data_IF_261774319047
#
_entry.id   IF_261774319047
#
_cell.length_a   1.000
_cell.length_b   1.000
_cell.length_c   1.000
_cell.angle_alpha   90.00
_cell.angle_beta   90.00
_cell.angle_gamma   90.00
#
_symmetry.space_group_name_H-M   'P 1'
#
loop_
_entity.id
_entity.type
_entity.pdbx_description
1 polymer ?
#
# COMPACT_ATOMS: atom_id res chain seq x y z
N UNK A 1 1.09 -11.71 -23.66
CA UNK A 1 1.00 -12.09 -22.01
C UNK A 1 0.21 -12.82 -21.73
N UNK A 2 0.26 -13.59 -20.69
CA UNK A 2 -0.22 -14.31 -20.05
C UNK A 2 -0.67 -13.84 -18.49
N UNK A 3 -2.02 -13.41 -17.97
CA UNK A 3 -2.87 -13.36 -17.08
C UNK A 3 -2.58 -13.67 -15.74
N UNK A 4 -2.62 -14.46 -15.01
CA UNK A 4 -3.18 -15.15 -14.07
C UNK A 4 -3.83 -13.96 -12.82
N UNK A 5 -5.27 -14.07 -12.59
CA UNK A 5 -5.55 -13.23 -11.81
C UNK A 5 -5.56 -14.04 -10.17
N UNK A 6 -6.15 -12.40 -10.07
CA UNK A 6 -6.42 -13.39 -8.34
C UNK A 6 -7.24 -13.88 -7.76
N UNK A 7 -7.23 -15.28 -7.16
CA UNK A 7 -8.19 -16.37 -7.00
C UNK A 7 -9.10 -15.90 -6.39
N UNK A 8 -9.33 -14.81 -5.67
CA UNK A 8 -10.85 -14.28 -4.75
C UNK A 8 -11.45 -13.06 -5.88
N UNK A 9 -10.36 -12.65 -6.61
CA UNK A 9 -11.00 -11.40 -7.26
C UNK A 9 -10.93 -11.50 -8.80
N UNK A 10 -11.01 -12.80 -9.49
CA UNK A 10 -11.04 -12.74 -10.92
C UNK A 10 -11.60 -11.84 -11.89
N UNK A 11 -12.80 -11.41 -11.16
CA UNK A 11 -13.54 -10.65 -12.49
C UNK A 11 -13.77 -9.58 -12.91
N UNK A 12 -12.62 -8.60 -12.66
CA UNK A 12 -12.02 -7.60 -13.14
C UNK A 12 -11.68 -7.89 -14.36
N UNK A 13 -10.60 -8.72 -14.02
CA UNK A 13 -9.21 -9.72 -14.91
C UNK A 13 -10.26 -10.01 -16.42
N UNK A 14 -11.01 -10.54 -16.24
CA UNK A 14 -12.22 -11.62 -17.02
C UNK A 14 -12.74 -10.39 -17.76
N UNK A 15 -13.65 -9.16 -17.34
CA UNK A 15 -13.45 -7.75 -17.83
C UNK A 15 -12.68 -7.45 -18.99
N UNK A 16 -11.57 -7.16 -18.57
CA UNK A 16 -10.37 -7.14 -19.29
C UNK A 16 -10.02 -7.63 -20.66
N UNK A 17 -10.02 -8.97 -20.11
CA UNK A 17 -9.99 -10.04 -21.28
C UNK A 17 -11.29 -9.77 -22.05
N UNK A 18 -12.87 -9.89 -21.90
CA UNK A 18 -13.93 -9.23 -23.07
C UNK A 18 -13.41 -7.79 -23.66
N UNK A 19 -12.84 -6.95 -22.97
CA UNK A 19 -12.51 -5.98 -23.85
C UNK A 19 -11.34 -6.25 -24.74
N UNK A 20 -10.44 -6.98 -24.33
CA UNK A 20 -8.98 -7.31 -25.12
C UNK A 20 -9.45 -8.07 -26.87
N UNK A 21 -10.61 -8.66 -26.39
CA UNK A 21 -11.03 -9.91 -27.19
C UNK A 21 -12.07 -9.10 -28.37
N UNK A 22 -12.44 -7.88 -28.18
CA UNK A 22 -13.09 -6.98 -28.94
C UNK A 22 -11.96 -5.75 -29.96
N UNK A 23 -10.64 -6.32 -29.65
CA UNK A 23 -9.69 -5.63 -30.24
C UNK A 23 -9.18 -6.29 -31.67
N UNK A 24 -8.49 -5.51 -32.42
CA UNK A 24 -7.66 -6.40 -33.59
C UNK A 24 -5.93 -6.43 -33.36
N UNK A 25 -5.76 -6.97 -31.71
CA UNK A 25 -4.78 -7.40 -31.38
C UNK A 25 -4.51 -9.17 -32.08
N UNK A 26 -3.66 -9.35 -32.28
CA UNK A 26 -3.43 -11.07 -32.83
C UNK A 26 -3.62 -11.94 -32.33
N UNK A 27 -4.63 -13.15 -32.67
CA UNK A 27 -4.83 -13.89 -31.75
C UNK A 27 -3.53 -14.56 -31.24
N UNK A 28 -4.01 -14.81 -29.82
CA UNK A 28 -2.65 -15.86 -29.08
C UNK A 28 -1.64 -14.63 -28.88
N UNK A 29 -2.24 -13.33 -28.65
CA UNK A 29 -0.87 -12.35 -28.07
C UNK A 29 -1.48 -12.22 -26.43
N UNK A 30 -2.11 -12.41 -26.32
CA UNK A 30 -2.94 -12.61 -24.70
C UNK A 30 -3.95 -13.92 -24.23
N UNK A 31 -3.35 -13.88 -22.78
CA UNK A 31 -4.58 -14.86 -22.50
C UNK A 31 -4.30 -14.63 -20.60
N UNK A 32 -5.95 -14.68 -20.21
CA UNK A 32 -5.97 -14.36 -19.07
C UNK A 32 -6.60 -15.98 -18.31
N UNK A 33 -6.00 -16.77 -17.19
CA UNK A 33 -6.14 -17.81 -17.18
C UNK A 33 -6.41 -18.21 -15.33
N UNK A 34 -7.50 -18.04 -14.91
CA UNK A 34 -7.84 -18.08 -13.61
C UNK A 34 -7.53 -19.79 -13.15
N UNK A 35 -6.78 -19.61 -12.18
CA UNK A 35 -5.74 -21.17 -12.02
C UNK A 35 -5.89 -20.70 -10.37
N UNK A 36 -5.13 -21.87 -9.66
CA UNK A 36 -4.85 -21.94 -8.51
C UNK A 36 -2.70 -21.90 -8.71
N UNK A 37 -2.91 -21.39 -7.45
CA UNK A 37 -0.87 -21.29 -7.12
C UNK A 37 -0.08 -22.51 -8.10
N UNK A 38 -0.64 -24.07 -7.95
CA UNK A 38 0.14 -24.66 -7.96
C UNK A 38 0.36 -24.89 -9.63
N UNK A 39 -0.96 -24.87 -10.40
CA UNK A 39 -0.55 -24.56 -11.93
C UNK A 39 -0.36 -23.49 -12.60
N UNK A 40 -0.66 -22.15 -11.90
CA UNK A 40 0.37 -21.37 -11.86
C UNK A 40 1.98 -21.01 -11.29
N UNK A 41 2.48 -22.27 -11.31
CA UNK A 41 3.96 -22.06 -10.67
C UNK A 41 4.41 -22.23 -12.00
N UNK A 42 4.15 -22.52 -13.20
CA UNK A 42 5.14 -23.01 -14.57
C UNK A 42 4.83 -21.41 -15.10
N UNK A 43 4.34 -19.92 -14.46
CA UNK A 43 4.62 -18.51 -15.01
C UNK A 43 6.45 -18.12 -14.38
N UNK A 44 6.06 -18.53 -13.20
CA UNK A 44 7.42 -18.63 -12.82
C UNK A 44 8.96 -19.08 -13.32
N UNK A 45 8.92 -20.53 -13.65
CA UNK A 45 10.14 -21.05 -13.53
C UNK A 45 10.37 -21.50 -14.92
N UNK A 46 9.24 -21.30 -16.02
CA UNK A 46 9.42 -21.77 -17.22
C UNK A 46 9.89 -20.70 -18.23
N UNK A 47 10.95 -21.01 -18.64
CA UNK A 47 12.15 -20.07 -19.40
C UNK A 47 11.67 -19.87 -20.44
N UNK A 48 10.04 -19.71 -21.32
CA UNK A 48 9.51 -19.29 -22.52
C UNK A 48 9.34 -18.29 -21.90
N UNK A 49 8.66 -17.45 -20.62
CA UNK A 49 8.30 -15.84 -20.06
C UNK A 49 9.67 -15.56 -19.73
N UNK A 50 9.76 -14.40 -20.62
CA UNK A 50 10.87 -13.13 -20.33
C UNK A 50 11.01 -11.88 -19.19
N UNK A 51 9.76 -12.34 -18.80
CA UNK A 51 9.66 -10.80 -18.19
C UNK A 51 8.41 -11.38 -16.69
N UNK A 52 8.54 -11.37 -15.49
CA UNK A 52 7.47 -12.01 -14.65
C UNK A 52 7.27 -10.85 -13.85
N UNK A 53 5.85 -10.28 -13.71
CA UNK A 53 5.02 -8.95 -13.26
C UNK A 53 4.34 -9.89 -11.75
N UNK A 54 4.46 -9.23 -10.64
CA UNK A 54 3.64 -9.81 -9.73
C UNK A 54 3.45 -8.67 -8.59
N UNK A 55 1.96 -8.67 -8.13
CA UNK A 55 0.97 -7.64 -7.62
C UNK A 55 0.89 -8.95 -5.90
N UNK A 56 1.53 -8.78 -4.75
CA UNK A 56 0.54 -9.57 -3.99
C UNK A 56 1.35 -9.60 -2.56
N UNK A 57 1.52 -10.48 -2.07
CA UNK A 57 2.43 -10.00 -0.51
C UNK A 57 4.14 -10.50 -0.62
N UNK A 58 5.07 -9.61 0.15
CA UNK A 58 5.99 -9.95 -0.11
C UNK A 58 6.63 -10.55 0.02
N UNK A 59 6.50 -11.72 0.95
CA UNK A 59 6.55 -13.41 0.97
C UNK A 59 6.80 -14.29 -0.23
N UNK A 60 5.54 -13.77 -0.85
CA UNK A 60 5.41 -14.46 -2.46
C UNK A 60 6.24 -13.85 -3.55
N UNK A 61 6.15 -12.64 -3.39
CA UNK A 61 6.88 -12.25 -4.76
C UNK A 61 8.36 -12.41 -4.51
N UNK A 62 8.93 -12.11 -3.21
CA UNK A 62 10.41 -12.34 -3.01
C UNK A 62 11.06 -13.92 -3.58
N UNK A 63 10.35 -14.97 -2.81
CA UNK A 63 10.03 -16.17 -3.77
C UNK A 63 9.84 -16.70 -4.69
N UNK A 64 9.12 -16.02 -5.76
CA UNK A 64 9.06 -15.91 -7.02
C UNK A 64 10.19 -15.52 -7.90
N UNK A 65 10.60 -14.05 -7.05
CA UNK A 65 11.90 -13.43 -7.88
C UNK A 65 12.60 -14.38 -7.41
N UNK A 66 13.52 -15.19 -6.78
CA UNK A 66 14.45 -16.37 -6.08
C UNK A 66 14.28 -17.52 -7.13
N UNK A 67 13.13 -18.06 -8.06
CA UNK A 67 13.01 -19.31 -8.70
C UNK A 67 12.68 -18.75 -10.51
N UNK A 68 12.63 -17.43 -10.65
CA UNK A 68 12.10 -16.66 -12.01
C UNK A 68 13.32 -17.25 -12.97
N UNK A 69 14.52 -17.33 -12.37
CA UNK A 69 15.96 -17.76 -13.20
C UNK A 69 16.53 -16.72 -13.70
N UNK A 70 16.42 -16.36 -15.39
CA UNK A 70 16.78 -15.23 -15.99
C UNK A 70 15.48 -14.10 -16.21
N UNK A 71 14.71 -14.29 -16.21
CA UNK A 71 13.49 -13.42 -16.38
C UNK A 71 14.36 -12.07 -15.79
N UNK A 72 13.38 -10.93 -16.27
CA UNK A 72 13.12 -9.83 -15.47
C UNK A 72 11.93 -9.77 -14.25
N UNK A 73 12.10 -9.03 -13.87
CA UNK A 73 10.84 -9.08 -12.68
C UNK A 73 10.71 -7.74 -12.05
N UNK A 74 9.22 -7.62 -12.31
CA UNK A 74 8.78 -6.68 -11.46
C UNK A 74 8.16 -6.91 -10.04
N UNK A 75 7.77 -6.22 -9.48
CA UNK A 75 7.53 -6.82 -7.96
C UNK A 75 6.85 -5.69 -7.45
N UNK A 76 5.75 -5.39 -7.19
CA UNK A 76 4.68 -4.55 -6.39
C UNK A 76 3.84 -5.01 -4.99
N UNK A 77 4.79 -5.14 -4.13
CA UNK A 77 4.59 -5.96 -2.72
C UNK A 77 3.45 -4.99 -1.86
N UNK A 78 3.91 -5.24 -0.20
CA UNK A 78 3.32 -4.90 0.91
C UNK A 78 4.03 -3.49 1.05
N UNK A 79 3.28 -3.03 1.79
CA UNK A 79 3.54 -1.54 2.63
C UNK A 79 3.22 -1.30 3.92
N UNK A 80 4.22 -0.21 4.94
CA UNK A 80 3.96 0.00 5.69
C UNK A 80 3.79 1.64 5.65
N UNK A 81 2.66 2.21 4.49
CA UNK A 81 2.95 3.38 4.39
C UNK A 81 2.31 4.33 5.54
N UNK A 82 3.23 5.53 6.03
CA UNK A 82 3.27 6.56 7.30
C UNK A 82 3.33 7.84 5.96
N UNK A 83 2.34 9.11 6.86
CA UNK A 83 2.51 10.01 6.72
C UNK A 83 2.64 11.00 7.73
N UNK A 84 3.49 12.20 7.57
CA UNK A 84 3.94 13.20 8.52
C UNK A 84 3.68 14.45 8.45
N UNK A 85 2.91 14.76 9.56
CA UNK A 85 2.55 15.82 9.76
C UNK A 85 3.49 17.27 10.93
N UNK A 86 3.84 18.01 9.93
CA UNK A 86 4.55 19.03 10.92
C UNK A 86 4.39 19.92 11.42
N UNK A 87 4.73 21.09 12.24
CA UNK A 87 4.16 22.00 13.09
C UNK A 87 3.11 22.91 12.60
N UNK A 88 4.04 23.28 11.20
CA UNK A 88 3.62 24.40 10.01
C UNK A 88 2.44 23.89 9.44
N UNK A 89 1.86 22.67 9.74
CA UNK A 89 0.48 21.67 9.14
C UNK A 89 -0.99 22.73 9.92
N UNK A 90 -1.82 23.25 8.71
CA UNK A 90 -3.20 23.86 9.27
C UNK A 90 -3.83 22.60 9.20
N UNK A 91 -4.35 22.36 10.21
CA UNK A 91 -5.22 20.95 10.91
C UNK A 91 -6.98 21.38 10.49
N UNK A 92 -7.44 21.53 9.09
CA UNK A 92 -8.86 21.51 8.23
C UNK A 92 -9.48 20.68 8.45
N UNK A 93 -11.04 20.61 8.24
CA UNK A 93 -11.43 19.55 7.56
C UNK A 93 -11.15 18.47 6.79
N UNK A 94 -10.27 18.92 5.99
CA UNK A 94 -9.99 18.70 4.45
C UNK A 94 -9.12 17.56 5.04
N UNK A 95 -7.93 17.96 5.56
CA UNK A 95 -6.81 17.20 5.86
C UNK A 95 -7.01 15.84 7.04
N UNK A 96 -8.14 16.13 7.67
CA UNK A 96 -8.99 15.15 8.70
C UNK A 96 -9.49 13.81 7.73
N UNK A 97 -10.25 14.25 6.98
CA UNK A 97 -11.12 13.21 5.46
C UNK A 97 -9.94 12.66 4.96
N UNK A 98 -9.28 13.66 4.53
CA UNK A 98 -7.97 12.67 3.43
C UNK A 98 -7.14 12.00 4.08
N UNK A 99 -6.76 12.41 5.32
CA UNK A 99 -6.27 11.08 6.57
C UNK A 99 -6.87 9.78 6.61
N UNK A 100 -8.61 10.07 6.88
CA UNK A 100 -9.57 9.04 7.14
C UNK A 100 -9.88 7.75 5.71
N UNK A 101 -10.04 8.63 4.99
CA UNK A 101 -10.24 8.07 3.39
C UNK A 101 -8.57 7.10 3.22
N UNK A 102 -7.92 7.68 3.34
CA UNK A 102 -6.37 7.09 3.09
C UNK A 102 -5.77 5.80 4.19
N UNK A 103 -6.24 5.97 5.00
CA UNK A 103 -6.42 4.85 6.04
C UNK A 103 -7.83 3.81 6.38
N UNK A 104 -8.65 3.83 5.88
CA UNK A 104 -9.93 3.12 6.48
C UNK A 104 -10.48 2.67 4.64
N UNK A 105 -10.09 3.55 3.64
CA UNK A 105 -10.95 3.48 2.43
C UNK A 105 -10.81 2.17 1.72
N UNK A 106 -11.37 1.24 1.60
CA UNK A 106 -11.24 -0.18 0.75
C UNK A 106 -10.91 -1.08 2.09
N UNK A 107 -11.56 -0.90 3.49
CA UNK A 107 -10.87 -1.19 4.54
C UNK A 107 -9.57 -1.26 4.98
N UNK A 108 -8.98 -0.26 4.85
CA UNK A 108 -7.46 -0.59 4.66
C UNK A 108 -6.40 -1.23 3.80
N UNK A 109 -7.22 -2.15 2.92
CA UNK A 109 -6.48 -2.95 2.29
C UNK A 109 -5.96 -2.58 0.88
N UNK A 110 -4.88 -1.94 0.71
CA UNK A 110 -4.45 -0.76 -0.34
C UNK A 110 -2.92 -1.40 0.02
N UNK A 111 -2.07 -1.50 -0.67
CA UNK A 111 -0.55 -1.51 0.10
C UNK A 111 0.05 0.24 0.26
N UNK A 112 -0.74 0.96 -0.39
CA UNK A 112 -0.32 2.35 0.21
C UNK A 112 -1.42 2.86 0.96
N UNK A 113 -1.99 2.31 1.59
CA UNK A 113 -3.04 2.57 3.02
C UNK A 113 -1.85 3.08 4.40
N UNK A 114 -2.51 4.48 4.78
CA UNK A 114 -2.08 4.84 6.06
C UNK A 114 -2.01 3.80 7.10
N UNK A 115 -1.35 3.93 7.70
CA UNK A 115 -0.96 2.69 8.47
C UNK A 115 -0.18 3.22 9.68
N UNK A 116 0.27 4.09 9.85
CA UNK A 116 1.36 5.11 10.23
C UNK A 116 0.63 6.78 10.75
N UNK A 117 0.71 7.40 11.04
CA UNK A 117 -0.31 8.73 10.89
C UNK A 117 1.09 9.03 12.27
N UNK A 118 2.37 9.72 11.80
CA UNK A 118 2.91 10.54 12.48
C UNK A 118 2.85 12.12 12.74
N UNK A 119 1.96 12.70 13.93
CA UNK A 119 1.79 14.08 14.40
C UNK A 119 2.96 15.00 15.23
N UNK A 120 3.27 16.03 14.87
CA UNK A 120 3.79 17.16 15.39
C UNK A 120 3.94 17.06 16.82
N UNK A 121 4.37 17.26 18.04
CA UNK A 121 4.07 17.14 19.14
C UNK A 121 2.52 18.32 19.44
N UNK A 122 3.06 19.64 19.11
CA UNK A 122 1.74 20.95 19.40
C UNK A 122 0.85 20.59 18.74
N UNK A 123 0.91 19.85 17.27
CA UNK A 123 -0.95 19.17 16.89
C UNK A 123 -1.69 18.04 17.06
N UNK A 124 -0.60 17.28 17.78
CA UNK A 124 -1.12 16.02 18.27
C UNK A 124 -1.76 15.71 19.11
N UNK A 125 -2.90 16.30 20.04
CA UNK A 125 -3.78 16.76 20.44
C UNK A 125 -4.91 17.12 19.52
N UNK A 126 -4.77 18.21 18.69
CA UNK A 126 -5.58 19.05 17.94
C UNK A 126 -6.24 17.10 16.85
N UNK A 127 -5.17 16.96 16.17
CA UNK A 127 -5.31 15.61 14.89
C UNK A 127 -5.85 14.53 15.37
N UNK A 128 -5.47 14.15 17.26
CA UNK A 128 -6.12 12.98 17.93
C UNK A 128 -8.03 12.83 17.95
N UNK A 129 -7.99 14.31 18.26
CA UNK A 129 -9.58 14.83 18.50
C UNK A 129 -10.44 14.78 17.70
N UNK A 130 -9.89 15.02 16.36
CA UNK A 130 -10.92 15.06 15.15
C UNK A 130 -10.69 13.57 15.02
N UNK A 131 -10.11 13.14 14.35
CA UNK A 131 -9.68 11.48 13.98
C UNK A 131 -10.97 11.16 14.82
N UNK A 132 -10.56 10.77 16.34
CA UNK A 132 -11.55 9.90 16.84
C UNK A 132 -13.01 10.80 16.94
N UNK A 133 -13.67 12.01 16.84
CA UNK A 133 -14.58 12.31 16.45
C UNK A 133 -15.39 11.93 14.97
N UNK A 134 -14.54 11.92 13.87
CA UNK A 134 -15.42 11.32 12.77
C UNK A 134 -15.20 10.23 12.51
N UNK A 135 -14.33 9.29 13.06
CA UNK A 135 -13.83 7.56 13.12
C UNK A 135 -15.57 6.93 14.06
N UNK A 136 -15.55 7.47 15.21
CA UNK A 136 -16.87 7.27 15.80
C UNK A 136 -18.10 7.20 14.68
N UNK A 137 -18.11 7.82 13.48
CA UNK A 137 -19.83 8.10 12.74
C UNK A 137 -19.08 7.52 11.76
N UNK A 138 -18.29 6.91 11.36
CA UNK A 138 -17.82 5.68 10.53
C UNK A 138 -18.44 4.32 10.53
N UNK A 139 -19.44 3.79 9.68
CA UNK A 139 -20.22 2.50 9.80
C UNK A 139 -19.10 1.68 9.09
N UNK A 140 -18.88 0.75 9.24
CA UNK A 140 -18.40 -0.47 8.50
C UNK A 140 -19.72 -1.04 7.56
N UNK A 141 -20.18 -1.28 6.32
CA UNK A 141 -21.40 -0.94 5.44
C UNK A 141 -21.07 -2.37 4.23
N UNK A 142 -22.66 -2.39 3.53
CA UNK A 142 -22.07 -3.01 2.50
C UNK A 142 -21.37 -2.14 1.11
N UNK A 143 -20.46 -2.60 0.56
CA UNK A 143 -20.18 -1.70 -0.47
C UNK A 143 -20.38 -1.72 -1.57
N UNK A 144 -21.67 -1.97 -2.27
CA UNK A 144 -22.38 -1.81 -3.37
C UNK A 144 -23.47 0.27 -2.72
N UNK A 145 -22.96 0.54 -1.63
CA UNK A 145 -23.29 1.84 -1.38
C UNK A 145 -22.41 2.70 -1.55
N UNK A 146 -22.65 3.67 -2.04
CA UNK A 146 -22.03 4.63 -2.61
C UNK A 146 -21.09 5.72 -1.46
N UNK A 147 -22.01 5.58 -0.36
CA UNK A 147 -21.80 6.19 0.73
C UNK A 147 -20.57 5.60 1.76
N UNK A 148 -20.41 4.38 1.65
CA UNK A 148 -19.47 3.53 2.11
C UNK A 148 -18.06 3.55 2.09
N UNK A 149 -17.84 4.04 3.07
CA UNK A 149 -16.07 4.35 3.21
C UNK A 149 -15.13 2.80 3.55
N UNK A 150 -15.79 2.18 4.39
CA UNK A 150 -15.44 0.64 5.20
C UNK A 150 -16.21 -0.11 4.68
N UNK A 151 -15.77 -1.13 3.96
CA UNK A 151 -16.36 -2.14 3.33
C UNK A 151 -15.96 -3.42 4.17
N UNK A 152 -16.42 -4.59 3.83
CA UNK A 152 -15.62 -6.18 4.34
C UNK A 152 -13.87 -5.97 4.44
N UNK A 153 -13.49 -6.83 5.37
CA UNK A 153 -12.22 -7.76 4.54
C UNK A 153 -12.57 -8.70 3.96
N UNK A 154 -11.80 -9.22 2.89
CA UNK A 154 -11.34 -9.88 1.86
C UNK A 154 -12.21 -11.65 2.52
N UNK A 155 -11.41 -11.90 3.43
CA UNK A 155 -11.90 -13.04 4.12
C UNK A 155 -11.95 -12.67 5.99
N UNK A 156 -12.55 -13.64 6.27
CA UNK A 156 -12.70 -13.82 7.97
C UNK A 156 -11.39 -14.44 8.12
N UNK A 157 -10.48 -15.12 7.94
CA UNK A 157 -9.19 -15.35 8.46
C UNK A 157 -8.31 -14.35 8.37
N UNK A 158 -8.25 -13.11 7.39
CA UNK A 158 -7.49 -11.99 7.48
C UNK A 158 -8.15 -11.09 8.78
N UNK A 159 -9.68 -10.95 8.75
CA UNK A 159 -9.90 -9.94 9.60
C UNK A 159 -9.66 -10.63 11.28
N UNK A 160 -9.38 -12.46 11.18
CA UNK A 160 -9.34 -12.54 12.56
C UNK A 160 -7.67 -12.59 12.97
N UNK A 161 -7.22 -12.39 11.82
CA UNK A 161 -5.41 -12.26 11.96
C UNK A 161 -5.26 -10.84 12.43
N UNK A 162 -5.82 -10.04 11.92
CA UNK A 162 -5.51 -8.68 12.42
C UNK A 162 -6.56 -8.50 13.42
N UNK A 163 -7.73 -8.65 14.34
CA UNK A 163 -7.97 -8.78 15.68
C UNK A 163 -7.12 -9.07 16.57
N UNK A 164 -6.13 -10.45 16.02
CA UNK A 164 -5.35 -11.05 16.99
C UNK A 164 -3.63 -9.97 17.34
N UNK A 165 -3.60 -9.54 16.20
CA UNK A 165 -2.44 -8.17 16.04
C UNK A 165 -3.19 -6.96 16.92
N UNK A 166 -4.43 -6.46 16.61
CA UNK A 166 -4.99 -5.84 17.78
C UNK A 166 -4.85 -5.80 19.26
N UNK A 167 -5.35 -6.79 19.64
CA UNK A 167 -5.38 -7.86 20.61
C UNK A 167 -4.33 -7.52 21.35
N UNK A 168 -3.48 -7.98 20.64
CA UNK A 168 -2.18 -8.50 21.08
C UNK A 168 -0.99 -6.85 21.72
N UNK A 169 -1.42 -6.18 21.17
CA UNK A 169 -0.78 -4.70 21.36
C UNK A 169 -1.60 -4.33 22.13
N UNK A 170 -3.07 -4.25 22.62
CA UNK A 170 -3.54 -3.75 24.24
C UNK A 170 -2.76 -4.34 25.06
N UNK A 171 -2.80 -5.63 24.86
CA UNK A 171 -2.44 -6.19 25.50
C UNK A 171 -0.88 -6.04 26.18
N UNK A 172 -0.23 -5.44 25.37
CA UNK A 172 1.35 -4.88 25.72
C UNK A 172 1.27 -3.66 25.72
N UNK A 173 -0.28 -2.95 26.28
CA UNK A 173 -0.06 -1.06 26.84
C UNK A 173 -0.17 -0.50 25.57
N UNK A 174 -0.36 -1.07 24.34
CA UNK A 174 -0.97 0.03 23.36
C UNK A 174 -2.67 0.67 23.48
N UNK A 175 -3.00 1.65 23.27
CA UNK A 175 -4.68 1.89 23.32
C UNK A 175 -5.65 1.98 22.37
N UNK A 176 -6.06 1.33 22.40
CA UNK A 176 -7.07 1.54 21.21
C UNK A 176 -8.16 2.88 21.42
N UNK A 177 -7.66 3.83 20.63
CA UNK A 177 -8.49 5.49 20.61
C UNK A 177 -9.84 5.02 19.72
N UNK A 178 -10.33 4.09 19.27
CA UNK A 178 -12.00 3.95 18.56
C UNK A 178 -11.50 2.55 18.21
N UNK A 179 -12.87 2.36 17.92
CA UNK A 179 -13.14 0.46 16.94
C UNK A 179 -12.12 -0.25 17.88
N UNK A 180 -11.42 -1.51 17.01
CA UNK A 180 -10.92 -2.94 17.52
C UNK A 180 -12.73 -3.62 17.48
N UNK A 181 -13.46 -4.13 16.72
CA UNK A 181 -14.48 -4.80 17.15
C UNK A 181 -14.39 -5.07 15.66
N UNK A 182 -14.85 -6.72 15.72
CA UNK A 182 -15.20 -7.35 14.55
C UNK A 182 -16.19 -8.29 14.55
N UNK A 183 -17.07 -8.35 13.42
CA UNK A 183 -18.41 -9.13 13.45
C UNK A 183 -17.92 -9.90 12.31
N UNK A 184 -17.84 -11.47 12.14
CA UNK A 184 -17.71 -11.91 10.92
C UNK A 184 -16.28 -11.36 9.97
N UNK A 185 -16.28 -10.82 8.91
CA UNK A 185 -15.54 -10.01 7.96
C UNK A 185 -15.55 -8.38 8.17
N UNK A 186 -16.29 -7.87 9.49
CA UNK A 186 -16.88 -6.21 9.07
C UNK A 186 -15.65 -6.30 10.58
N UNK A 187 -14.48 -5.57 9.88
CA UNK A 187 -14.06 -4.85 11.23
C UNK A 187 -13.92 -3.89 11.15
N UNK A 188 -13.83 -2.80 12.70
CA UNK A 188 -14.23 -1.44 12.57
C UNK A 188 -13.00 -0.83 12.32
N UNK A 189 -13.34 0.59 12.07
CA UNK A 189 -12.09 1.48 11.49
C UNK A 189 -11.33 2.00 12.80
N UNK A 190 -10.32 1.40 13.51
CA UNK A 190 -9.75 1.07 14.39
C UNK A 190 -8.13 2.33 14.02
N UNK A 191 -7.97 2.78 15.37
CA UNK A 191 -6.90 3.65 15.69
C UNK A 191 -6.55 3.44 16.99
N UNK A 192 -5.20 3.41 17.09
CA UNK A 192 -4.25 2.99 18.30
C UNK A 192 -3.02 3.90 18.58
N UNK A 193 -2.75 3.91 19.71
CA UNK A 193 -1.46 4.93 20.41
C UNK A 193 -0.77 3.72 20.98
N UNK A 194 0.58 4.44 21.13
CA UNK A 194 1.54 3.81 21.94
C UNK A 194 1.93 2.49 21.82
N UNK A 195 2.03 2.00 20.35
CA UNK A 195 2.00 0.73 19.86
C UNK A 195 3.38 0.32 19.96
N UNK A 196 3.81 -0.89 20.53
CA UNK A 196 5.52 -1.35 20.42
C UNK A 196 5.67 -1.36 19.26
N UNK A 197 6.88 -0.95 18.73
CA UNK A 197 7.69 -1.26 17.64
C UNK A 197 8.30 -2.37 17.49
N UNK A 198 8.20 -3.81 18.21
CA UNK A 198 8.75 -5.11 18.12
C UNK A 198 6.91 -5.61 17.92
N UNK A 199 5.88 -5.09 17.95
CA UNK A 199 4.68 -5.71 17.43
C UNK A 199 4.58 -6.20 15.73
N UNK A 200 3.82 -7.08 15.21
CA UNK A 200 3.39 -7.15 14.30
C UNK A 200 2.73 -6.06 13.65
N UNK A 201 1.51 -5.47 14.37
CA UNK A 201 0.72 -4.47 14.22
C UNK A 201 0.99 -3.27 13.35
N UNK A 202 2.68 -3.40 14.08
CA UNK A 202 3.36 -1.86 13.62
C UNK A 202 4.36 -2.09 12.76
N UNK A 203 5.05 -3.18 12.52
CA UNK A 203 6.23 -3.80 11.69
C UNK A 203 6.01 -4.16 10.58
N UNK A 204 4.96 -4.79 10.62
CA UNK A 204 4.28 -5.85 9.19
C UNK A 204 3.20 -5.10 8.53
N UNK A 205 2.98 -5.32 7.55
CA UNK A 205 1.68 -4.41 6.89
C UNK A 205 0.50 -5.07 7.17
N UNK A 206 -0.70 -3.96 7.93
CA UNK A 206 -1.68 -4.70 8.59
C UNK A 206 -3.03 -5.21 7.07
N UNK A 207 -2.83 -4.48 6.57
CA UNK A 207 -3.24 -4.96 5.14
C UNK A 207 -5.13 -4.84 5.48
N UNK A 208 -5.42 -3.90 6.60
CA UNK A 208 -6.85 -3.83 7.41
C UNK A 208 -6.88 -2.26 7.93
N UNK A 209 -8.32 -1.95 8.17
CA UNK A 209 -8.90 -0.72 8.80
C UNK A 209 -8.09 -0.73 10.10
N UNK A 210 -7.13 -0.35 10.24
CA UNK A 210 -5.77 0.05 11.30
C UNK A 210 -4.99 0.78 11.31
N UNK A 211 -5.16 2.14 11.63
CA UNK A 211 -3.87 2.93 11.66
C UNK A 211 -3.77 3.32 13.19
N UNK A 212 -2.21 3.45 13.55
CA UNK A 212 -1.34 3.93 14.64
C UNK A 212 -0.96 5.24 14.63
N UNK A 213 -1.61 5.94 15.46
CA UNK A 213 -1.38 7.29 15.97
C UNK A 213 0.07 7.96 16.93
N UNK A 214 1.08 7.93 15.82
CA UNK A 214 2.40 8.60 16.64
C UNK A 214 3.09 10.09 16.95
N UNK A 215 3.42 10.41 17.67
CA UNK A 215 4.15 11.53 18.16
C UNK A 215 5.31 11.81 17.72
N UNK A 216 5.71 12.52 17.19
CA UNK A 216 7.08 13.71 17.25
C UNK A 216 7.76 14.90 17.83
N UNK A 217 8.81 15.29 17.42
CA UNK A 217 9.40 16.63 18.57
C UNK A 217 10.19 17.23 16.90
N UNK A 218 11.61 16.49 16.56
CA UNK A 218 12.21 17.21 15.48
C UNK A 218 11.55 16.17 14.23
N UNK A 219 11.53 17.12 12.93
CA UNK A 219 11.44 16.83 11.51
C UNK A 219 12.01 15.42 11.51
N UNK A 220 13.26 15.42 11.74
CA UNK A 220 14.22 14.68 11.61
C UNK A 220 13.78 13.65 11.99
N UNK A 221 13.65 12.89 13.53
CA UNK A 221 12.94 12.23 14.20
C UNK A 221 12.28 11.21 13.52
N UNK A 222 11.14 12.56 13.19
CA UNK A 222 9.53 11.68 12.47
C UNK A 222 10.30 11.26 10.95
N UNK A 223 11.45 11.41 9.79
CA UNK A 223 11.38 10.96 9.01
C UNK A 223 12.26 9.68 8.97
N UNK A 224 13.22 9.44 10.08
CA UNK A 224 13.84 8.47 10.82
C UNK A 224 13.75 7.40 11.33
N UNK A 225 12.14 7.70 11.59
CA UNK A 225 11.00 6.67 11.93
C UNK A 225 10.11 5.80 11.15
N UNK A 226 9.73 6.71 10.23
CA UNK A 226 9.47 6.44 8.82
C UNK A 226 11.09 4.95 7.74
N UNK A 227 11.52 5.55 7.98
CA UNK A 227 12.73 4.90 7.41
C UNK A 227 13.21 3.34 8.30
N UNK A 228 12.41 3.30 9.61
CA UNK A 228 12.54 2.45 10.19
C UNK A 228 11.81 1.04 9.72
N UNK A 229 10.83 1.29 9.02
CA UNK A 229 10.04 -0.05 8.56
C UNK A 229 10.90 -0.62 7.31
N UNK A 230 10.30 -1.89 7.48
CA UNK A 230 11.32 -3.00 6.34
C UNK A 230 10.66 -2.59 4.69
N UNK A 231 9.62 -1.62 4.97
CA UNK A 231 8.55 -1.65 3.89
C UNK A 231 9.13 -0.03 2.86
N UNK A 232 9.12 -0.11 2.01
CA UNK A 232 9.21 1.40 1.37
C UNK A 232 8.63 1.95 0.35
N UNK A 233 7.17 1.70 0.27
CA UNK A 233 6.44 2.09 -0.89
C UNK A 233 6.13 3.72 -1.11
N UNK A 234 5.49 3.96 -0.34
CA UNK A 234 5.62 5.97 -0.02
C UNK A 234 4.58 6.04 1.17
N UNK A 235 5.74 7.74 1.44
CA UNK A 235 4.75 8.04 2.06
C UNK A 235 4.69 9.42 1.99
N UNK A 236 3.74 9.86 2.34
CA UNK A 236 3.08 11.52 2.73
C UNK A 236 3.65 12.43 3.62
N UNK A 237 3.64 13.64 3.24
CA UNK A 237 4.64 14.56 4.36
C UNK A 237 3.93 15.84 4.32
N UNK A 238 3.32 16.38 5.27
CA UNK A 238 2.73 17.89 5.40
C UNK A 238 3.52 18.60 5.92
N UNK A 239 3.94 19.49 4.91
CA UNK A 239 4.75 20.72 6.09
C UNK A 239 5.06 22.13 4.90
N UNK A 240 4.77 23.00 5.34
CA UNK A 240 4.89 24.58 4.07
C UNK A 240 6.24 25.19 3.93
N UNK A 241 7.06 24.46 4.78
CA UNK A 241 8.73 24.83 4.48
C UNK A 241 9.48 23.61 3.68
N UNK A 242 9.55 24.50 2.40
CA UNK A 242 10.68 24.25 1.32
C UNK A 242 11.92 23.47 1.70
N UNK A 243 12.79 23.89 2.47
CA UNK A 243 13.66 23.03 3.16
C UNK A 243 13.45 21.95 3.54
N UNK A 244 12.45 21.08 4.64
CA UNK A 244 11.70 20.42 4.81
C UNK A 244 11.43 19.62 3.85
N UNK A 245 10.73 19.84 2.71
CA UNK A 245 10.04 19.10 1.82
C UNK A 245 11.40 18.36 1.28
N UNK A 246 12.39 19.14 0.80
CA UNK A 246 13.16 18.90 0.02
C UNK A 246 14.52 17.82 0.85
N UNK A 247 14.31 18.34 1.88
CA UNK A 247 15.09 16.64 2.96
C UNK A 247 14.21 15.58 2.98
N UNK A 248 13.09 15.69 3.55
CA UNK A 248 12.29 14.35 3.33
C UNK A 248 11.96 14.17 1.81
N UNK A 249 12.31 14.42 0.86
CA UNK A 249 12.52 14.03 -0.29
C UNK A 249 14.04 13.06 -0.67
N UNK A 250 15.15 14.05 0.21
CA UNK A 250 16.33 13.04 -0.06
C UNK A 250 17.00 12.35 1.15
N UNK A 251 15.84 12.16 2.07
CA UNK A 251 16.41 11.33 3.28
C UNK A 251 15.14 10.17 3.00
N UNK A 252 13.94 10.25 2.89
CA UNK A 252 13.00 9.14 2.79
C UNK A 252 12.74 8.17 2.36
N UNK A 253 13.84 6.71 2.66
CA UNK A 253 13.72 5.34 1.90
C UNK A 253 12.27 4.78 1.37
N UNK A 254 11.49 5.94 0.68
CA UNK A 254 10.81 4.65 -0.46
C UNK A 254 10.79 5.10 -1.67
N UNK A 255 9.77 4.65 -2.18
CA UNK A 255 9.50 4.95 -3.90
C UNK A 255 8.90 6.16 -4.36
N UNK A 256 8.18 6.57 -3.70
CA UNK A 256 7.16 8.16 -3.46
C UNK A 256 7.44 8.60 -2.15
N UNK A 257 7.39 10.23 -2.66
CA UNK A 257 7.75 10.90 -1.35
C UNK A 257 6.01 11.91 -2.00
N UNK A 258 5.32 11.87 -1.22
CA UNK A 258 4.17 12.94 -1.61
C UNK A 258 4.37 13.96 -0.52
N UNK A 259 3.83 15.40 -1.17
CA UNK A 259 4.39 16.48 -0.43
C UNK A 259 2.98 16.93 -0.29
N UNK A 260 2.53 17.39 1.11
CA UNK A 260 0.97 17.89 1.62
C UNK A 260 -0.19 16.80 1.04
N UNK A 261 0.23 15.65 0.96
CA UNK A 261 -1.16 15.01 0.23
C UNK A 261 -0.89 13.33 1.30
N UNK A 262 -1.83 12.18 1.12
CA UNK A 262 -1.59 11.21 1.89
C UNK A 262 -0.19 10.24 0.77
N UNK A 263 -0.10 9.00 1.73
CA UNK A 263 0.68 8.12 0.49
C UNK A 263 -0.39 7.51 -0.35
N UNK A 264 -1.50 7.31 -0.29
CA UNK A 264 -2.67 6.94 -1.26
C UNK A 264 -2.90 7.67 -2.31
N UNK A 265 -2.13 9.28 -3.02
CA UNK A 265 -2.43 9.96 -4.02
C UNK A 265 -1.24 8.69 -5.38
N UNK A 266 -1.94 8.74 -5.83
CA UNK A 266 -1.55 7.75 -7.69
C UNK A 266 -2.29 8.87 -8.56
N UNK A 267 -1.35 9.20 -9.59
CA UNK A 267 -1.80 9.34 -11.36
C UNK A 267 -0.96 8.30 -12.04
N UNK A 268 -1.83 7.99 -12.92
CA UNK A 268 -1.64 6.89 -14.17
C UNK A 268 -0.13 6.47 -14.52
N UNK A 269 0.32 7.86 -14.87
CA UNK A 269 1.30 8.37 -15.91
C UNK A 269 2.53 8.97 -14.67
N UNK A 270 2.71 8.63 -13.05
CA UNK A 270 3.82 8.68 -12.49
C UNK A 270 4.58 7.08 -12.73
N UNK A 271 5.62 7.54 -12.19
CA UNK A 271 6.51 6.00 -11.78
C UNK A 271 5.76 5.79 -10.38
N UNK A 272 5.78 4.57 -10.55
CA UNK A 272 5.22 4.00 -8.92
C UNK A 272 5.94 2.41 -8.94
N UNK A 273 6.17 2.12 -7.62
CA UNK A 273 6.72 1.03 -7.37
C UNK A 273 7.59 1.28 -5.75
N UNK A 274 8.00 0.16 -5.25
CA UNK A 274 8.68 0.11 -3.54
C UNK A 274 10.00 -0.04 -3.84
N UNK A 275 10.57 0.27 -2.94
CA UNK A 275 12.13 -0.09 -2.56
C UNK A 275 11.85 -1.24 -1.18
N UNK A 276 12.98 -1.88 -0.90
CA UNK A 276 13.50 -2.17 0.36
C UNK A 276 12.00 -3.58 -0.03
N UNK A 277 11.35 -4.00 1.04
CA UNK A 277 10.24 -4.86 0.76
C UNK A 277 9.31 -4.90 0.06
N UNK A 278 9.09 -3.76 -0.20
CA UNK A 278 7.67 -3.27 -1.09
C UNK A 278 8.02 -3.44 -2.19
N UNK A 279 8.52 -4.00 -2.94
CA UNK A 279 9.30 -4.54 -4.29
C UNK A 279 10.44 -4.05 -5.01
N UNK A 280 10.12 -4.07 -6.65
CA UNK A 280 11.47 -4.00 -7.36
C UNK A 280 10.89 -3.86 -9.09
N UNK A 281 11.52 -3.01 -9.40
CA UNK A 281 10.71 -2.39 -10.53
C UNK A 281 10.48 -0.70 -10.13
N UNK A 282 9.48 -0.40 -11.21
CA UNK A 282 8.80 0.54 -11.36
C UNK A 282 6.92 0.53 -12.50
N UNK A 283 5.84 0.30 -11.97
CA UNK A 283 5.00 0.98 -13.01
C UNK A 283 4.78 2.19 -13.29
N UNK A 284 3.55 2.39 -13.87
CA UNK A 284 3.65 3.65 -14.67
C UNK A 284 3.82 3.46 -16.43
N UNK A 285 2.87 3.76 -17.50
CA UNK A 285 3.38 3.60 -18.67
C UNK A 285 4.57 3.72 -19.20
N UNK A 286 5.04 4.76 -19.08
CA UNK A 286 6.72 5.06 -19.63
C UNK A 286 7.58 3.90 -19.21
N UNK A 287 7.72 4.14 -17.25
CA UNK A 287 8.37 2.82 -17.11
C UNK A 287 7.99 1.31 -17.41
N UNK A 288 6.95 0.95 -17.26
CA UNK A 288 6.51 -0.32 -17.61
C UNK A 288 7.05 -0.91 -18.80
N UNK A 289 7.12 0.19 -20.26
CA UNK A 289 7.11 0.15 -21.61
C UNK A 289 8.67 0.12 -21.25
N UNK A 290 9.68 0.49 -20.76
CA UNK A 290 10.89 0.90 -20.62
C UNK A 290 11.95 -0.49 -20.09
N UNK A 291 10.77 -1.67 -19.24
CA UNK A 291 11.16 -2.49 -18.32
C UNK A 291 10.70 -4.11 -19.51
N UNK A 292 9.59 -3.68 -20.46
CA UNK A 292 9.78 -4.48 -21.67
C UNK A 292 9.97 -4.75 -22.60
N UNK A 293 11.08 -3.82 -22.75
CA UNK A 293 11.89 -3.73 -23.81
C UNK A 293 13.30 -4.11 -23.48
N UNK A 294 14.39 -4.58 -24.80
CA UNK A 294 15.44 -4.67 -24.40
C UNK A 294 16.15 -3.16 -25.33
N UNK A 295 17.29 -2.45 -24.81
CA UNK A 295 18.25 -1.79 -25.56
C UNK A 295 19.23 -2.63 -26.58
N UNK A 296 19.30 -1.96 -27.74
CA UNK A 296 20.50 -2.29 -28.57
C UNK A 296 21.00 -1.54 -30.08
N UNK A 297 21.93 -1.59 -29.54
CA UNK A 297 22.82 -0.60 -29.86
C UNK A 297 23.34 -0.86 -31.92
N UNK A 298 23.02 0.36 -32.96
CA UNK A 298 23.64 0.54 -33.97
C UNK A 298 24.54 0.66 -34.28
N UNK A 299 26.02 0.72 -34.26
CA UNK A 299 27.09 1.16 -34.87
C UNK A 299 27.58 0.77 -36.51
N UNK A 300 27.39 1.87 -37.18
CA UNK A 300 27.52 1.35 -38.73
C UNK A 300 29.05 2.63 -38.92
N UNK A 301 29.96 1.69 -39.18
CA UNK A 301 31.66 2.52 -39.42
C UNK A 301 31.60 2.57 -41.20
N UNK A 302 31.59 3.64 -41.20
CA UNK A 302 31.65 4.49 -43.09
C UNK A 302 32.98 3.73 -42.97
#
# INVERSE_FOLDING_TARGET
FVLKPASLTPISALMIAKVLAETDLPKGSWSVLPCDRQAADILVTDDRFKLLSFTGSDQVGWDMKARAGRKKVTLELGGNAAVLIDADTVIDEALIDRLISAAYGHAGQVCISVQRILVHADLYVEVKKKLIAKLKKIKVDDPKLNTTLVGPMIKEAEAVRLKKWVDKAEKKGAKVLTGGHLQGVLFEPTLLENVDAKLEIYKDEAFGPVAILEKFKEFEQGINTINQSRFGLQAGVYTQNLNKMLYAWDHLHVGGVIINDVPTFRVDNMPYGGVKDSGLGREGIHSAIRDMQEERLLAIKQ
#
